data_IF_427392655071
#
_entry.id   IF_427392655071
#
_cell.length_a   1.000
_cell.length_b   1.000
_cell.length_c   1.000
_cell.angle_alpha   90.00
_cell.angle_beta   90.00
_cell.angle_gamma   90.00
#
_symmetry.space_group_name_H-M   'P 1'
#
loop_
_entity.id
_entity.type
_entity.pdbx_description
1 polymer ?
#
# COMPACT_ATOMS: atom_id res chain seq x y z
N UNK A 1 13.34 33.23 -5.23
CA UNK A 1 13.67 32.22 -4.26
C UNK A 1 13.26 31.21 -4.81
N UNK A 2 13.93 29.90 -4.50
CA UNK A 2 13.65 28.20 -5.14
C UNK A 2 13.34 27.58 -3.65
N UNK A 3 12.13 26.88 -4.38
CA UNK A 3 11.52 25.74 -3.19
C UNK A 3 12.04 24.50 -3.71
N UNK A 4 12.51 23.68 -3.07
CA UNK A 4 12.64 22.33 -3.13
C UNK A 4 11.73 21.52 -2.44
N UNK A 5 10.97 20.74 -3.42
CA UNK A 5 9.84 19.39 -2.74
C UNK A 5 10.44 18.55 -3.18
N UNK A 6 10.11 17.19 -2.12
CA UNK A 6 10.37 16.53 -2.32
C UNK A 6 9.81 15.44 -1.95
N UNK A 7 9.28 14.04 -2.43
CA UNK A 7 8.24 13.20 -2.12
C UNK A 7 8.70 11.47 -3.07
N UNK A 8 8.35 10.81 -1.77
CA UNK A 8 8.27 9.37 -2.00
C UNK A 8 7.06 8.40 -1.13
N UNK A 9 6.62 7.46 -1.75
CA UNK A 9 6.38 6.68 -1.15
C UNK A 9 6.94 6.33 0.60
N UNK A 10 6.04 6.44 1.80
CA UNK A 10 6.12 5.85 3.02
C UNK A 10 6.65 4.65 3.09
N UNK A 11 6.22 3.76 2.38
CA UNK A 11 6.48 2.44 2.71
C UNK A 11 6.81 1.99 0.69
N UNK A 12 8.25 0.93 1.41
CA UNK A 12 8.31 0.21 -0.10
C UNK A 12 8.42 -0.99 0.17
N UNK A 13 8.87 -2.42 -0.89
CA UNK A 13 9.07 -2.88 -0.57
C UNK A 13 10.69 -3.04 -1.23
N UNK A 14 11.36 -4.61 -1.05
CA UNK A 14 12.63 -4.92 -1.36
C UNK A 14 12.17 -5.27 -2.54
N UNK A 15 13.36 -4.89 -3.32
CA UNK A 15 13.24 -5.10 -5.26
C UNK A 15 12.10 -4.72 -5.95
N UNK A 16 11.43 -3.47 -5.23
CA UNK A 16 10.46 -2.81 -5.64
C UNK A 16 10.98 -1.76 -6.23
N UNK A 17 10.28 -0.95 -7.67
CA UNK A 17 10.91 0.35 -8.27
C UNK A 17 10.27 1.32 -7.06
N UNK A 18 11.09 2.47 -6.39
CA UNK A 18 10.72 3.42 -5.68
C UNK A 18 11.03 4.30 -6.58
N UNK A 19 9.97 5.03 -6.49
CA UNK A 19 9.92 6.79 -7.37
C UNK A 19 10.11 7.75 -6.25
N UNK A 20 11.17 8.31 -6.60
CA UNK A 20 11.29 9.56 -5.51
C UNK A 20 11.42 11.30 -6.80
N UNK A 21 10.24 11.75 -6.41
CA UNK A 21 9.90 12.76 -7.31
C UNK A 21 9.82 13.79 -6.47
N UNK A 22 10.48 15.23 -7.19
CA UNK A 22 10.89 16.29 -7.33
C UNK A 22 10.01 17.08 -8.36
N UNK A 23 9.59 16.82 -9.10
CA UNK A 23 8.56 17.83 -10.13
C UNK A 23 7.99 18.97 -9.32
N UNK A 24 7.01 18.31 -8.53
CA UNK A 24 6.96 20.24 -7.63
C UNK A 24 7.69 21.10 -7.34
N UNK A 25 8.84 20.68 -7.45
CA UNK A 25 9.48 22.08 -7.00
C UNK A 25 9.29 23.34 -8.01
N UNK A 26 9.33 24.41 -7.33
CA UNK A 26 9.38 25.92 -8.06
C UNK A 26 10.46 26.56 -7.70
N UNK A 27 10.50 27.46 -8.27
CA UNK A 27 11.26 29.14 -8.20
C UNK A 27 9.73 30.34 -8.07
N UNK A 28 10.30 31.23 -7.63
CA UNK A 28 9.69 32.44 -7.59
C UNK A 28 10.63 33.56 -7.61
N UNK A 29 9.99 34.56 -8.49
CA UNK A 29 10.54 35.76 -8.85
C UNK A 29 12.05 35.30 -10.26
N UNK A 30 12.83 35.89 -9.80
CA UNK A 30 13.94 35.70 -10.94
C UNK A 30 15.18 34.70 -10.74
N UNK A 31 14.99 33.79 -9.74
CA UNK A 31 15.23 32.54 -9.90
C UNK A 31 15.04 31.70 -10.68
N UNK A 32 15.96 30.81 -11.73
CA UNK A 32 15.70 30.22 -12.83
C UNK A 32 15.82 28.36 -11.73
N UNK A 33 15.18 27.45 -11.74
CA UNK A 33 16.06 25.70 -11.67
C UNK A 33 16.30 25.71 -13.04
N UNK A 34 17.94 25.36 -12.77
CA UNK A 34 18.65 24.90 -13.79
C UNK A 34 19.15 23.53 -13.55
N UNK A 35 19.26 22.92 -12.49
CA UNK A 35 19.74 21.93 -12.25
C UNK A 35 18.75 21.33 -11.05
N UNK A 36 18.43 20.12 -11.49
CA UNK A 36 17.85 19.17 -10.09
C UNK A 36 18.55 18.04 -9.92
N UNK A 37 19.06 17.79 -8.65
CA UNK A 37 20.09 16.17 -8.56
C UNK A 37 19.20 15.72 -7.41
N UNK A 38 19.01 14.19 -7.63
CA UNK A 38 18.31 13.62 -6.30
C UNK A 38 19.79 12.47 -6.23
N UNK A 39 19.50 12.38 -4.53
CA UNK A 39 20.65 11.26 -3.93
C UNK A 39 19.58 10.30 -3.43
N UNK A 40 19.79 9.12 -3.90
CA UNK A 40 18.23 7.96 -3.58
C UNK A 40 18.61 7.23 -1.63
N UNK A 41 19.92 7.37 -1.30
CA UNK A 41 19.71 7.06 0.20
C UNK A 41 21.40 7.99 0.67
N UNK A 42 21.63 8.06 1.78
CA UNK A 42 22.39 9.02 2.25
C UNK A 42 23.85 8.45 2.09
N UNK A 43 24.67 8.80 1.39
CA UNK A 43 25.76 7.81 1.22
C UNK A 43 26.38 7.63 -0.61
N UNK A 44 24.95 7.40 -0.99
CA UNK A 44 25.20 7.44 -2.61
C UNK A 44 25.44 8.89 -3.35
N UNK A 45 25.97 8.84 -4.48
CA UNK A 45 26.20 9.98 -5.67
C UNK A 45 25.22 10.25 -6.12
N UNK A 46 24.99 12.36 -5.83
CA UNK A 46 23.75 12.54 -6.76
C UNK A 46 23.46 12.11 -8.00
N UNK A 47 21.98 12.22 -8.56
CA UNK A 47 22.02 11.86 -9.74
C UNK A 47 21.28 13.22 -10.42
N UNK A 48 21.62 13.80 -11.12
CA UNK A 48 21.42 14.60 -12.35
C UNK A 48 20.07 14.08 -13.00
N UNK A 49 18.57 15.05 -12.28
CA UNK A 49 17.43 14.72 -13.08
C UNK A 49 16.37 15.59 -13.86
N UNK A 50 17.00 16.46 -14.15
CA UNK A 50 16.74 17.74 -14.59
C UNK A 50 16.06 17.55 -16.11
N UNK A 51 16.98 16.26 -17.07
CA UNK A 51 16.08 16.28 -17.96
C UNK A 51 15.32 14.31 -17.79
N UNK A 52 15.02 14.08 -16.89
CA UNK A 52 14.08 13.26 -16.40
C UNK A 52 12.58 13.27 -15.63
N UNK A 53 12.34 14.81 -15.77
CA UNK A 53 11.08 14.99 -15.51
C UNK A 53 11.02 15.62 -14.19
N UNK A 54 12.54 15.58 -13.84
CA UNK A 54 13.03 15.74 -12.28
C UNK A 54 12.51 14.08 -11.14
N UNK A 55 12.07 12.96 -11.84
CA UNK A 55 12.01 12.03 -11.31
C UNK A 55 13.40 10.89 -11.43
N UNK A 56 12.98 10.33 -10.17
CA UNK A 56 14.24 9.10 -10.04
C UNK A 56 13.64 7.86 -9.83
N UNK A 57 14.10 6.74 -10.55
CA UNK A 57 13.29 5.53 -10.32
C UNK A 57 14.55 4.84 -10.10
N UNK A 58 14.57 3.88 -8.88
CA UNK A 58 15.43 3.22 -7.57
C UNK A 58 14.85 2.24 -6.98
N UNK A 59 15.93 1.05 -7.21
CA UNK A 59 15.48 -0.11 -6.55
C UNK A 59 16.85 -0.52 -5.29
N UNK A 60 15.56 -0.78 -4.70
CA UNK A 60 16.22 -1.27 -2.71
C UNK A 60 16.58 -2.79 -2.77
N UNK A 61 17.31 -3.00 -2.08
CA UNK A 61 17.47 -4.61 -2.28
C UNK A 61 17.79 -4.67 -0.51
N UNK A 62 17.80 -3.61 0.43
CA UNK A 62 18.11 -4.38 2.11
C UNK A 62 16.38 -3.56 2.15
N UNK A 63 16.52 -3.63 3.90
CA UNK A 63 15.34 -3.51 4.71
C UNK A 63 15.91 -2.57 5.53
N UNK A 64 15.94 -1.06 5.49
CA UNK A 64 16.31 -0.50 6.34
C UNK A 64 15.27 0.72 6.15
N UNK A 65 15.49 2.36 6.79
CA UNK A 65 15.19 3.34 6.82
C UNK A 65 16.04 4.01 6.40
N UNK A 66 15.50 4.25 4.55
CA UNK A 66 16.31 5.10 3.80
C UNK A 66 16.29 6.78 3.70
N UNK A 67 16.86 7.42 3.16
CA UNK A 67 16.64 9.09 3.42
C UNK A 67 17.28 9.54 2.03
N UNK A 68 16.14 9.96 1.68
CA UNK A 68 16.81 10.41 0.22
C UNK A 68 16.56 12.11 0.00
N UNK A 69 17.31 12.24 -0.61
CA UNK A 69 17.87 14.13 -1.18
C UNK A 69 17.75 14.55 -1.93
N UNK A 70 16.87 16.05 -2.24
CA UNK A 70 17.16 16.47 -3.15
C UNK A 70 17.87 18.12 -3.30
N UNK A 71 18.33 18.22 -4.39
CA UNK A 71 19.39 19.35 -4.49
C UNK A 71 18.83 20.29 -5.78
N UNK A 72 18.46 21.47 -5.63
CA UNK A 72 18.37 22.44 -6.94
C UNK A 72 19.48 23.14 -7.07
N UNK A 73 19.96 23.77 -7.86
CA UNK A 73 21.46 24.48 -8.46
C UNK A 73 22.27 24.35 -7.53
N UNK A 74 22.46 23.51 -6.84
CA UNK A 74 23.78 23.04 -5.81
C UNK A 74 23.34 23.85 -3.99
N UNK A 75 22.32 24.57 -4.68
CA UNK A 75 21.98 25.84 -3.27
C UNK A 75 20.92 25.06 -2.28
N UNK A 76 20.04 24.83 -2.77
CA UNK A 76 18.46 24.41 -1.90
C UNK A 76 18.54 22.98 -1.74
N UNK A 77 18.50 22.18 -0.42
CA UNK A 77 18.62 20.81 -0.44
C UNK A 77 17.43 20.60 0.58
N UNK A 78 16.53 19.33 0.15
CA UNK A 78 15.57 18.57 0.81
C UNK A 78 15.22 17.16 0.83
N UNK A 79 15.40 16.69 2.54
CA UNK A 79 15.65 15.56 2.43
C UNK A 79 13.90 14.82 2.88
N UNK A 80 13.74 13.42 3.10
CA UNK A 80 12.81 13.18 3.30
C UNK A 80 13.27 11.15 3.40
N UNK A 81 12.70 10.43 4.65
CA UNK A 81 12.82 9.54 5.02
C UNK A 81 11.77 8.39 4.75
N UNK A 82 11.51 7.60 4.47
CA UNK A 82 10.97 6.10 4.25
C UNK A 82 11.09 4.94 4.73
N UNK A 83 10.67 4.05 4.61
CA UNK A 83 11.03 2.40 5.14
C UNK A 83 10.95 1.78 3.93
N UNK A 84 11.95 0.39 3.68
CA UNK A 84 11.97 -0.14 2.99
C UNK A 84 11.61 -1.74 3.89
N UNK A 85 10.83 -2.61 3.33
CA UNK A 85 10.31 -3.77 4.32
C UNK A 85 10.65 -4.77 3.32
N UNK A 86 10.43 -6.12 3.90
CA UNK A 86 10.48 -7.34 2.50
C UNK A 86 9.00 -7.91 2.29
N UNK A 87 9.00 -8.64 1.58
CA UNK A 87 7.83 -9.17 1.00
C UNK A 87 7.39 -10.24 2.15
N UNK A 88 8.24 -10.51 2.82
CA UNK A 88 8.00 -11.76 4.04
C UNK A 88 7.33 -10.37 5.09
N UNK A 89 7.88 -9.21 5.47
CA UNK A 89 7.81 -8.23 7.11
C UNK A 89 6.37 -7.83 6.64
N UNK A 90 5.92 -7.69 5.19
CA UNK A 90 5.18 -6.35 5.12
C UNK A 90 3.67 -7.02 4.70
N UNK A 91 4.13 -8.76 3.85
CA UNK A 91 2.95 -9.66 4.50
C UNK A 91 1.00 -9.18 3.66
N UNK A 92 1.28 -8.16 2.74
CA UNK A 92 0.55 -8.58 2.04
C UNK A 92 -0.33 -8.93 1.25
N UNK A 93 -2.01 -9.03 1.76
CA UNK A 93 -2.73 -10.27 1.31
C UNK A 93 -3.25 -10.46 0.04
N UNK A 94 -2.84 -9.55 -0.59
CA UNK A 94 -3.10 -9.88 -2.72
C UNK A 94 -1.94 -8.95 -2.76
N UNK A 95 -1.84 -9.01 -4.36
CA UNK A 95 -1.02 -8.42 -5.42
C UNK A 95 -1.43 -8.08 -6.17
N UNK A 96 -0.66 -7.07 -6.87
CA UNK A 96 -0.72 -6.02 -8.08
C UNK A 96 -1.01 -7.58 -9.53
N UNK A 97 -0.14 -8.75 -9.48
CA UNK A 97 -0.71 -9.50 -10.39
C UNK A 97 -2.29 -9.92 -10.49
N UNK A 98 -2.71 -9.88 -8.88
CA UNK A 98 -3.99 -10.17 -8.80
C UNK A 98 -4.81 -9.28 -9.36
N UNK A 99 -4.81 -7.97 -9.47
CA UNK A 99 -5.76 -6.93 -9.64
C UNK A 99 -5.64 -7.06 -11.22
N UNK A 100 -4.28 -7.05 -11.91
CA UNK A 100 -4.05 -7.59 -13.12
C UNK A 100 -4.90 -8.23 -14.17
N UNK A 101 -4.97 -9.55 -13.36
CA UNK A 101 -6.18 -10.66 -13.78
C UNK A 101 -7.25 -10.24 -13.93
N UNK A 102 -7.93 -9.18 -13.56
CA UNK A 102 -9.19 -8.59 -13.59
C UNK A 102 -9.38 -7.44 -14.35
N UNK A 103 -8.42 -6.60 -13.94
CA UNK A 103 -8.71 -5.11 -15.08
C UNK A 103 -6.92 -4.41 -15.64
N UNK A 104 -7.07 -5.20 -16.47
CA UNK A 104 -6.08 -4.53 -17.10
C UNK A 104 -5.30 -3.31 -17.25
N UNK A 105 -6.20 -2.68 -17.55
CA UNK A 105 -6.01 -1.20 -17.61
C UNK A 105 -6.12 -0.29 -16.35
N UNK A 106 -5.77 -0.97 -15.20
CA UNK A 106 -5.47 -0.47 -13.84
C UNK A 106 -4.18 0.16 -13.55
N UNK A 107 -3.21 -0.35 -14.84
CA UNK A 107 -1.42 0.06 -14.80
C UNK A 107 -1.46 1.54 -15.21
N UNK A 108 -2.48 1.82 -16.22
CA UNK A 108 -2.20 2.99 -16.23
C UNK A 108 -3.30 4.35 -15.32
N UNK A 109 -3.39 3.81 -14.44
CA UNK A 109 -4.18 4.70 -13.31
C UNK A 109 -3.38 5.01 -12.30
N UNK A 110 -2.21 4.58 -11.86
CA UNK A 110 -1.05 4.82 -10.84
C UNK A 110 -0.94 6.01 -11.06
N UNK A 111 -0.96 6.60 -10.11
CA UNK A 111 -0.17 7.97 -9.99
C UNK A 111 1.10 8.29 -9.85
N UNK A 112 1.87 9.49 -10.38
CA UNK A 112 2.69 9.36 -11.08
C UNK A 112 4.09 9.30 -9.59
N UNK A 113 3.46 9.15 -8.46
CA UNK A 113 4.36 9.36 -7.34
C UNK A 113 4.77 7.77 -6.92
N UNK A 114 3.41 6.91 -7.72
CA UNK A 114 3.99 5.71 -7.64
C UNK A 114 4.23 4.85 -8.92
N UNK A 115 4.65 3.42 -8.48
CA UNK A 115 5.58 2.13 -9.67
C UNK A 115 4.39 1.37 -9.62
N UNK A 116 3.77 1.16 -8.04
CA UNK A 116 2.90 -0.20 -8.10
C UNK A 116 1.70 0.10 -7.06
N UNK A 117 0.63 -0.60 -6.90
CA UNK A 117 -0.68 -0.30 -6.31
C UNK A 117 -0.29 -1.18 -4.35
N UNK A 118 0.84 -1.22 -4.26
CA UNK A 118 1.32 -1.84 -3.10
C UNK A 118 0.70 -0.91 -1.41
N UNK A 119 0.14 0.67 -2.33
CA UNK A 119 -0.01 1.48 -1.19
C UNK A 119 -1.46 1.28 -0.70
N UNK A 120 -2.01 0.43 -1.59
CA UNK A 120 -4.03 0.44 -1.57
C UNK A 120 -3.89 -1.01 -1.19
N UNK A 121 -2.95 -1.49 -1.50
CA UNK A 121 -2.80 -3.03 -0.72
C UNK A 121 -2.83 -2.87 0.44
N UNK A 122 -2.06 -2.20 1.11
CA UNK A 122 -1.38 -1.76 2.47
C UNK A 122 -2.35 -1.18 3.18
N UNK A 123 -3.72 -0.04 2.54
CA UNK A 123 -4.40 0.57 2.66
C UNK A 123 -6.08 -0.21 3.13
N UNK A 124 -5.98 -0.84 2.09
CA UNK A 124 -6.84 -2.44 1.94
C UNK A 124 -6.45 -3.63 3.24
N UNK A 125 -5.60 -4.14 3.20
CA UNK A 125 -4.98 -4.96 4.60
C UNK A 125 -5.58 -4.25 5.77
N UNK A 126 -5.24 -2.84 6.20
CA UNK A 126 -5.52 -1.92 7.20
C UNK A 126 -6.75 -2.06 7.16
N UNK A 127 -7.55 -1.70 6.66
CA UNK A 127 -9.25 -1.75 6.55
C UNK A 127 -9.46 -3.24 6.96
N UNK A 128 -9.56 -4.56 6.52
CA UNK A 128 -9.47 -5.50 6.68
C UNK A 128 -9.49 -6.02 8.43
N UNK A 129 -7.84 -5.64 8.72
CA UNK A 129 -7.64 -5.59 10.49
C UNK A 129 -8.30 -5.21 11.27
N UNK A 130 -8.70 -3.82 10.53
CA UNK A 130 -10.05 -3.17 11.23
C UNK A 130 -11.35 -3.52 11.48
N UNK A 131 -11.67 -4.23 10.27
CA UNK A 131 -12.88 -5.07 10.00
C UNK A 131 -12.60 -5.95 11.22
N UNK A 132 -12.02 -7.24 11.28
CA UNK A 132 -11.97 -8.16 11.64
C UNK A 132 -11.52 -7.73 13.77
N UNK A 133 -11.42 -6.83 13.85
CA UNK A 133 -11.17 -6.47 15.16
C UNK A 133 -12.35 -5.63 15.56
N UNK A 134 -13.27 -5.25 14.84
CA UNK A 134 -14.71 -4.75 15.34
C UNK A 134 -15.14 -6.09 14.86
N UNK A 135 -15.60 -7.19 14.52
CA UNK A 135 -16.53 -8.52 14.94
C UNK A 135 -15.67 -9.23 15.73
N UNK A 136 -14.77 -8.64 16.39
CA UNK A 136 -14.55 -9.77 18.06
C UNK A 136 -13.22 -10.21 17.56
N UNK A 137 -12.44 -10.67 16.47
CA UNK A 137 -11.48 -11.74 16.71
C UNK A 137 -10.54 -10.69 17.01
N UNK A 138 -9.81 -11.34 18.37
CA UNK A 138 -8.92 -11.14 18.98
C UNK A 138 -7.53 -12.77 19.15
N UNK A 139 -6.33 -12.44 19.37
CA UNK A 139 -5.37 -13.22 19.66
C UNK A 139 -5.30 -13.80 21.13
N UNK A 140 -4.53 -15.13 21.41
CA UNK A 140 -4.81 -15.33 22.33
C UNK A 140 -4.80 -15.33 24.10
N UNK A 141 -4.02 -14.01 23.40
CA UNK A 141 -3.74 -13.00 24.82
C UNK A 141 -5.24 -11.88 24.86
N UNK A 142 -6.38 -11.26 23.71
CA UNK A 142 -6.87 -10.78 23.54
C UNK A 142 -6.98 -9.31 23.13
N UNK A 143 -5.77 -9.60 22.66
CA UNK A 143 -5.42 -8.20 21.43
C UNK A 143 -5.98 -8.25 20.62
N UNK A 144 -5.56 -7.30 19.91
CA UNK A 144 -5.65 -7.02 18.59
C UNK A 144 -5.24 -8.03 17.48
N UNK A 145 -5.79 -8.44 16.52
CA UNK A 145 -4.77 -9.32 15.55
C UNK A 145 -4.23 -8.46 14.64
N UNK A 146 -3.05 -8.93 14.51
CA UNK A 146 -2.12 -8.22 13.62
C UNK A 146 -2.17 -9.19 12.17
N UNK A 147 -1.42 -8.33 11.34
CA UNK A 147 -1.31 -9.11 10.30
C UNK A 147 -0.55 -10.21 9.76
N UNK A 148 0.76 -10.65 10.77
CA UNK A 148 1.53 -11.39 11.30
C UNK A 148 0.68 -12.76 11.83
N UNK A 149 -0.23 -12.44 12.87
CA UNK A 149 -1.39 -13.68 13.01
C UNK A 149 -1.90 -14.26 12.32
N UNK A 150 -2.08 -13.84 10.88
CA UNK A 150 -3.00 -14.19 9.57
C UNK A 150 -2.47 -15.01 8.91
N UNK A 151 -2.76 -16.21 8.67
CA UNK A 151 -3.01 -16.98 7.06
C UNK A 151 -3.29 -16.52 5.77
N UNK A 152 -2.46 -16.48 4.56
CA UNK A 152 -3.13 -15.74 3.42
C UNK A 152 -4.01 -17.05 2.83
N UNK A 153 -4.99 -16.96 3.37
CA UNK A 153 -5.99 -17.93 2.25
C UNK A 153 -6.80 -17.62 1.07
N UNK A 154 -7.08 -18.18 0.07
CA UNK A 154 -7.71 -17.76 -1.03
C UNK A 154 -8.98 -16.71 -1.08
N UNK A 155 -9.85 -16.99 0.18
CA UNK A 155 -10.41 -16.17 0.44
C UNK A 155 -10.15 -14.35 0.91
N UNK A 156 -9.37 -14.45 2.14
CA UNK A 156 -8.88 -13.64 2.42
C UNK A 156 -8.12 -12.95 1.27
N UNK A 157 -7.45 -13.44 0.35
CA UNK A 157 -6.69 -12.49 -0.49
C UNK A 157 -7.98 -11.99 -1.78
N UNK A 158 -9.04 -12.92 -2.01
CA UNK A 158 -10.21 -12.29 -3.19
C UNK A 158 -10.34 -11.01 -2.26
N UNK A 159 -10.56 -11.08 -0.96
CA UNK A 159 -11.15 -9.97 -0.51
C UNK A 159 -10.43 -9.11 -0.46
N UNK A 160 -9.13 -8.93 0.14
CA UNK A 160 -8.24 -7.95 0.07
C UNK A 160 -8.18 -7.43 -1.48
N UNK A 161 -8.00 -7.97 -2.48
CA UNK A 161 -7.76 -7.79 -4.05
C UNK A 161 -9.37 -6.96 -4.55
N UNK A 162 -10.30 -7.55 -4.47
CA UNK A 162 -11.74 -6.78 -4.07
C UNK A 162 -12.42 -5.64 -3.52
N UNK A 163 -11.43 -5.14 -2.25
CA UNK A 163 -11.32 -4.28 -1.63
C UNK A 163 -10.11 -3.23 -2.22
N UNK A 164 -8.94 -3.73 -2.51
CA UNK A 164 -8.32 -2.88 -3.49
C UNK A 164 -8.67 -2.27 -4.53
N UNK A 165 -9.29 -3.16 -5.39
CA UNK A 165 -10.08 -2.16 -6.57
C UNK A 165 -11.18 -1.23 -6.25
N UNK A 166 -11.54 -1.58 -5.20
CA UNK A 166 -12.69 -0.87 -4.76
C UNK A 166 -12.14 0.73 -4.65
N UNK A 167 -11.01 0.51 -3.27
CA UNK A 167 -10.31 2.05 -3.10
C UNK A 167 -9.14 2.63 -4.27
N UNK A 168 -8.84 1.98 -5.21
CA UNK A 168 -8.23 2.92 -6.34
C UNK A 168 -9.72 3.17 -7.02
N UNK A 169 -10.89 2.16 -7.84
CA UNK A 169 -11.69 3.33 -8.27
C UNK A 169 -12.54 3.98 -7.43
N UNK A 170 -12.95 3.78 -6.27
CA UNK A 170 -13.12 4.85 -5.43
C UNK A 170 -12.06 6.43 -5.53
N UNK A 171 -11.32 5.86 -5.16
CA UNK A 171 -10.52 7.80 -5.64
C UNK A 171 -10.37 8.25 -6.92
N UNK A 172 -10.73 7.73 -7.94
CA UNK A 172 -11.14 8.20 -9.02
C UNK A 172 -11.95 8.50 -9.75
N UNK A 173 -13.09 8.23 -8.85
CA UNK A 173 -14.78 8.74 -9.00
C UNK A 173 -14.88 9.93 -8.67
N UNK A 174 -14.84 10.39 -9.94
CA UNK A 174 -15.30 12.28 -9.69
C UNK A 174 -16.38 12.77 -9.33
N UNK A 175 -17.48 11.36 -9.39
CA UNK A 175 -18.90 11.53 -9.39
C UNK A 175 -19.09 10.24 -9.17
N UNK A 176 -20.73 9.76 -8.47
CA UNK A 176 -21.52 9.02 -8.34
C UNK A 176 -21.98 8.53 -9.80
N UNK A 177 -22.15 9.20 -10.85
CA UNK A 177 -22.78 8.69 -11.95
C UNK A 177 -21.46 8.01 -13.50
N UNK A 178 -19.90 8.24 -12.52
CA UNK A 178 -18.66 8.07 -13.13
C UNK A 178 -18.72 6.50 -13.44
N UNK A 179 -18.08 5.71 -14.82
CA UNK A 179 -17.75 4.46 -15.01
C UNK A 179 -16.57 4.10 -13.69
N UNK A 180 -16.07 4.63 -13.28
CA UNK A 180 -15.37 4.31 -11.79
C UNK A 180 -15.95 4.19 -11.04
N UNK A 181 -16.83 5.03 -10.42
CA UNK A 181 -18.19 4.77 -9.36
C UNK A 181 -18.97 3.35 -9.86
N UNK A 182 -19.27 3.07 -10.60
CA UNK A 182 -19.89 2.25 -10.99
C UNK A 182 -19.10 0.68 -10.78
N UNK A 183 -17.63 0.70 -11.33
CA UNK A 183 -16.73 -0.33 -10.92
C UNK A 183 -16.65 -0.53 -9.58
N UNK A 184 -16.40 0.78 -8.95
CA UNK A 184 -15.90 0.22 -7.08
C UNK A 184 -17.20 -0.03 -6.93
N UNK A 185 -18.56 0.39 -7.13
CA UNK A 185 -19.47 -0.28 -6.50
C UNK A 185 -19.44 -2.01 -6.32
N UNK A 186 -18.84 -2.32 -7.72
CA UNK A 186 -19.31 -3.51 -8.32
C UNK A 186 -18.23 -4.42 -7.56
N UNK A 187 -16.73 -3.73 -7.28
CA UNK A 187 -15.47 -4.64 -6.31
C UNK A 187 -15.94 -4.44 -4.72
N UNK A 188 -16.99 -3.19 -4.62
CA UNK A 188 -17.43 -3.53 -2.72
C UNK A 188 -18.54 -4.16 -2.50
N UNK A 189 -19.00 -4.77 -3.28
CA UNK A 189 -19.93 -5.99 -3.30
C UNK A 189 -19.57 -7.06 -3.69
N UNK A 190 -18.73 -7.23 -4.06
CA UNK A 190 -17.81 -8.82 -4.54
C UNK A 190 -16.76 -8.96 -3.01
N UNK A 191 -16.18 -7.88 -2.64
CA UNK A 191 -15.24 -7.58 -1.47
C UNK A 191 -16.34 -7.87 0.03
N UNK A 192 -17.50 -7.39 0.22
CA UNK A 192 -18.36 -7.55 1.08
C UNK A 192 -18.87 -9.08 0.41
N UNK A 193 -19.00 -9.68 -0.05
CA UNK A 193 -19.22 -10.83 -0.44
C UNK A 193 -18.14 -12.15 0.01
N UNK A 194 -17.05 -11.63 -0.35
CA UNK A 194 -16.24 -12.30 0.12
C UNK A 194 -15.77 -12.48 1.52
N UNK A 195 -15.93 -11.25 2.00
CA UNK A 195 -15.96 -11.33 3.98
C UNK A 195 -16.98 -11.95 4.72
N UNK A 196 -17.70 -12.35 3.89
CA UNK A 196 -19.03 -12.81 4.75
C UNK A 196 -19.34 -14.21 4.18
N UNK A 197 -18.47 -14.91 3.75
CA UNK A 197 -18.18 -16.32 3.02
C UNK A 197 -17.66 -17.25 4.15
N UNK A 198 -18.42 -17.93 5.00
CA UNK A 198 -17.62 -18.22 6.42
C UNK A 198 -16.87 -19.05 6.91
N UNK A 199 -15.93 -19.57 6.08
CA UNK A 199 -14.89 -20.56 5.91
C UNK A 199 -13.08 -19.93 5.51
N UNK A 200 -12.88 -18.70 5.78
CA UNK A 200 -12.40 -18.04 5.72
C UNK A 200 -10.46 -17.22 6.15
N UNK A 201 -10.81 -18.01 7.39
CA UNK A 201 -9.72 -16.91 8.57
C UNK A 201 -9.16 -18.39 9.07
N UNK A 202 -7.96 -18.11 8.59
CA UNK A 202 -6.70 -19.51 9.36
C UNK A 202 -6.22 -18.41 9.86
N UNK A 203 -6.06 -18.21 11.67
CA UNK A 203 -5.74 -17.65 12.42
C UNK A 203 -4.33 -18.67 13.31
N UNK A 204 -2.99 -18.03 13.10
CA UNK A 204 -2.48 -18.45 14.21
C UNK A 204 -2.45 -17.17 15.65
N UNK A 205 -3.30 -17.75 16.58
CA UNK A 205 -3.58 -17.46 17.69
C UNK A 205 -2.09 -17.23 18.59
N UNK A 206 -1.52 -18.43 19.38
CA UNK A 206 -0.68 -18.26 19.66
C UNK A 206 0.73 -18.24 19.37
N UNK A 207 1.18 -17.77 18.03
CA UNK A 207 2.31 -17.54 16.99
C UNK A 207 3.44 -18.99 17.37
N UNK A 208 2.73 -20.49 17.18
CA UNK A 208 3.57 -21.28 17.39
C UNK A 208 3.52 -21.83 15.86
N UNK A 209 2.71 -21.42 14.89
CA UNK A 209 2.20 -21.99 13.95
C UNK A 209 1.03 -23.42 13.71
N UNK A 210 0.35 -22.93 14.93
CA UNK A 210 -0.81 -24.11 15.24
C UNK A 210 -1.65 -22.59 14.56
N UNK A 211 -2.45 -23.40 13.70
CA UNK A 211 -3.38 -22.79 12.48
C UNK A 211 -4.94 -22.93 13.30
N UNK A 212 -5.82 -22.07 13.77
CA UNK A 212 -7.22 -22.47 13.52
C UNK A 212 -8.15 -21.92 12.85
N UNK A 213 -9.03 -22.95 12.18
CA UNK A 213 -10.30 -22.00 11.08
C UNK A 213 -10.67 -21.67 12.10
N UNK A 214 -10.78 -20.28 11.85
CA UNK A 214 -11.99 -19.31 13.00
C UNK A 214 -13.16 -18.88 11.76
N UNK A 215 -14.35 -19.53 12.29
CA UNK A 215 -15.76 -19.58 11.96
C UNK A 215 -16.60 -18.36 12.26
N UNK A 216 -16.26 -17.16 11.69
CA UNK A 216 -17.28 -16.34 12.09
C UNK A 216 -19.30 -16.06 12.14
N UNK A 217 -19.29 -17.81 11.72
CA UNK A 217 -21.08 -17.75 12.07
C UNK A 217 -21.27 -17.34 13.79
N UNK A 218 -22.76 -16.96 13.76
CA UNK A 218 -23.23 -16.44 15.02
C UNK A 218 -23.80 -17.42 15.25
N UNK A 219 -22.47 -18.65 15.75
CA UNK A 219 -23.56 -19.89 15.91
C UNK A 219 -22.30 -20.06 17.35
N UNK A 220 -21.94 -19.06 18.33
CA UNK A 220 -21.66 -19.49 19.69
C UNK A 220 -23.54 -19.98 20.23
N UNK A 221 -23.91 -20.59 19.51
CA UNK A 221 -24.98 -21.60 20.38
C UNK A 221 -24.38 -22.27 21.39
N UNK A 222 -24.52 -21.58 22.78
CA UNK A 222 -24.21 -22.68 24.04
C UNK A 222 -25.44 -22.73 24.40
N UNK A 223 -26.27 -24.04 23.67
CA UNK A 223 -26.98 -24.84 24.11
C UNK A 223 -26.86 -25.48 25.63
N UNK A 224 -26.91 -24.64 26.82
CA UNK A 224 -26.81 -25.49 27.87
C UNK A 224 -28.05 -25.79 28.32
N UNK A 225 -28.36 -27.65 28.29
CA UNK A 225 -29.86 -28.01 28.66
C UNK A 225 -29.82 -28.10 30.27
N UNK A 226 -30.89 -27.60 30.65
CA UNK A 226 -31.10 -27.77 31.93
C UNK A 226 -31.82 -29.16 31.82
#
# INVERSE_FOLDING_TARGET
MIFALIEAVKIAQTNELVRINAKDSFANGADEITKVEIRPKTGEAWVDVSEADHLLDWIYDTEEIVTASVRINDTVEKSISFEIVSEETDKLFSSDKDLYALETEIRNLIPCEYSTWNYKHREAQKAILEELNTRGLRDSEGKEITKQNIEITKELNAWSKYLTLYLIYFDKASSQESIYWEKAMRYKRASDKASNDRLFLTLDKNGAGDNEVVNLGIDSARVVRR
#
